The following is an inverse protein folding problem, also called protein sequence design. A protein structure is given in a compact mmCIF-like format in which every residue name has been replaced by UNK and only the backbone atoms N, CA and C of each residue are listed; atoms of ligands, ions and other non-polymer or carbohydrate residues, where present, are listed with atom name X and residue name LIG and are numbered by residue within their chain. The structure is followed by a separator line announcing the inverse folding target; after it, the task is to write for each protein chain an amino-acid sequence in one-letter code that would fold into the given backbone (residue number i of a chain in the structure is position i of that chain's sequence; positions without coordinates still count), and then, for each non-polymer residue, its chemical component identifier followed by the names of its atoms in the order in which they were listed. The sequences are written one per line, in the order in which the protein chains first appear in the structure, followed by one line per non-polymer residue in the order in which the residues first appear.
data_IF_041272271620
#
_entry.id   IF_041272271620
#
_cell.length_a   1.000
_cell.length_b   1.000
_cell.length_c   1.000
_cell.angle_alpha   90.00
_cell.angle_beta   90.00
_cell.angle_gamma   90.00
#
_symmetry.space_group_name_H-M   'P 1'
#
loop_
_entity.id
_entity.type
_entity.pdbx_description
1 polymer ?
#
# COMPACT_ATOMS: atom_id res chain seq x y z
N UNK A 1 22.32 23.70 -20.31
CA UNK A 1 22.44 22.51 -19.41
C UNK A 1 22.40 22.88 -18.29
N UNK A 2 21.49 22.13 -17.51
CA UNK A 2 21.00 22.34 -15.94
C UNK A 2 22.28 21.45 -15.20
N UNK A 3 22.81 21.74 -13.99
CA UNK A 3 23.96 21.00 -13.07
C UNK A 3 23.71 19.66 -12.97
N UNK A 4 22.73 19.10 -13.77
CA UNK A 4 22.16 17.50 -13.67
C UNK A 4 22.67 16.81 -14.82
N UNK A 5 22.52 18.00 -15.87
CA UNK A 5 22.41 17.61 -17.65
C UNK A 5 20.97 17.40 -17.82
N UNK A 6 19.67 17.35 -17.39
CA UNK A 6 18.66 17.38 -17.51
C UNK A 6 18.08 18.43 -18.24
N UNK A 7 17.29 18.67 -19.29
CA UNK A 7 16.16 19.19 -20.33
C UNK A 7 14.98 19.53 -19.63
N UNK A 8 14.72 20.33 -18.86
CA UNK A 8 13.41 20.32 -17.98
C UNK A 8 12.77 20.92 -19.13
N UNK A 9 13.04 21.38 -20.24
CA UNK A 9 11.72 21.77 -21.66
C UNK A 9 11.29 21.10 -22.58
N UNK A 10 12.32 19.90 -22.34
CA UNK A 10 11.62 18.55 -23.18
C UNK A 10 10.77 17.89 -22.81
N UNK A 11 9.43 17.42 -22.69
CA UNK A 11 8.41 16.55 -22.42
C UNK A 11 9.00 15.22 -22.60
N UNK A 12 9.59 14.95 -23.73
CA UNK A 12 10.33 13.58 -23.99
C UNK A 12 11.32 13.12 -22.98
N UNK A 13 12.26 13.89 -22.56
CA UNK A 13 13.19 13.99 -21.64
C UNK A 13 12.63 13.67 -20.23
N UNK A 14 11.77 14.44 -20.08
CA UNK A 14 10.84 14.20 -18.60
C UNK A 14 10.00 12.73 -18.28
N UNK A 15 9.38 12.16 -19.35
CA UNK A 15 8.39 11.19 -19.67
C UNK A 15 9.87 9.98 -19.58
N UNK A 16 10.80 10.26 -20.22
CA UNK A 16 11.57 9.05 -20.11
C UNK A 16 12.53 8.87 -18.24
N UNK A 17 12.35 10.13 -17.69
CA UNK A 17 12.74 10.19 -16.29
C UNK A 17 12.15 9.50 -15.40
N UNK A 18 10.65 9.74 -15.87
CA UNK A 18 9.42 9.02 -14.42
C UNK A 18 9.12 7.67 -15.34
N UNK A 19 9.68 7.45 -16.53
CA UNK A 19 9.36 5.82 -16.77
C UNK A 19 10.22 4.93 -15.91
N UNK A 20 9.80 4.41 -15.00
CA UNK A 20 10.02 3.18 -13.84
C UNK A 20 10.27 2.49 -14.74
N UNK A 21 9.38 1.76 -16.13
CA UNK A 21 9.62 0.53 -16.17
C UNK A 21 10.41 0.45 -17.54
N UNK A 22 11.35 1.97 -18.06
CA UNK A 22 12.48 1.53 -19.02
C UNK A 22 13.70 1.18 -18.10
N UNK A 23 14.00 1.75 -16.77
CA UNK A 23 14.65 1.61 -15.76
C UNK A 23 14.81 0.33 -15.06
N UNK A 24 13.30 -0.37 -14.91
CA UNK A 24 12.77 -1.80 -14.58
C UNK A 24 12.07 -2.52 -15.33
N UNK A 25 12.54 -2.92 -16.43
CA UNK A 25 11.20 -4.00 -17.34
C UNK A 25 10.75 -5.52 -16.83
N UNK A 26 11.56 -5.83 -15.55
CA UNK A 26 11.03 -7.14 -15.11
C UNK A 26 9.76 -6.45 -14.08
N UNK A 27 9.12 -5.46 -13.24
CA UNK A 27 8.05 -5.26 -12.96
C UNK A 27 6.85 -5.60 -12.75
N UNK A 28 6.54 -5.53 -13.99
CA UNK A 28 4.94 -6.10 -14.20
C UNK A 28 5.18 -7.83 -14.08
N UNK A 29 6.21 -8.40 -14.44
CA UNK A 29 6.11 -9.66 -14.56
C UNK A 29 6.46 -10.18 -13.17
N UNK A 30 7.25 -9.22 -12.03
CA UNK A 30 7.37 -9.34 -10.82
C UNK A 30 6.10 -9.61 -10.06
N UNK A 31 5.15 -8.75 -10.47
CA UNK A 31 3.78 -8.14 -9.86
C UNK A 31 2.99 -9.66 -9.72
N UNK A 32 3.11 -9.72 -10.81
CA UNK A 32 2.51 -11.52 -11.47
C UNK A 32 3.26 -12.73 -10.09
N UNK A 33 4.10 -12.60 -10.45
CA UNK A 33 5.16 -13.92 -9.42
C UNK A 33 4.88 -13.53 -7.78
N UNK A 34 4.59 -12.18 -7.80
CA UNK A 34 4.59 -12.15 -6.00
C UNK A 34 2.86 -12.31 -5.81
N UNK A 35 1.71 -12.84 -6.43
CA UNK A 35 0.81 -12.95 -6.49
C UNK A 35 0.57 -14.32 -5.56
N UNK A 36 1.31 -15.37 -5.47
CA UNK A 36 1.11 -16.42 -5.29
C UNK A 36 2.03 -16.62 -3.75
N UNK A 37 2.87 -16.08 -3.58
CA UNK A 37 3.65 -15.90 -2.47
C UNK A 37 2.73 -15.13 -1.44
N UNK A 38 2.23 -14.20 -1.69
CA UNK A 38 1.43 -13.33 -0.81
C UNK A 38 -0.27 -14.05 -0.72
N UNK A 39 -0.78 -14.25 -1.47
CA UNK A 39 -1.34 -14.86 -1.20
C UNK A 39 -1.52 -16.01 -0.12
N UNK A 40 -0.23 -17.09 -0.21
CA UNK A 40 0.33 -17.58 1.16
C UNK A 40 0.43 -17.43 2.39
N UNK A 41 0.96 -16.02 2.09
CA UNK A 41 0.90 -15.28 3.62
C UNK A 41 -0.49 -15.03 4.41
N UNK A 42 -1.44 -14.79 3.46
CA UNK A 42 -2.87 -14.13 4.18
C UNK A 42 -3.38 -15.76 4.43
N UNK A 43 -3.26 -16.70 3.83
CA UNK A 43 -3.97 -17.99 4.31
C UNK A 43 -3.35 -18.44 5.68
N UNK A 44 -1.70 -18.05 5.48
CA UNK A 44 -0.55 -18.65 6.79
C UNK A 44 -1.48 -18.02 8.37
N UNK A 45 -1.22 -16.87 7.74
CA UNK A 45 -1.64 -16.03 8.94
C UNK A 45 -2.94 -16.22 9.83
N UNK A 46 -2.99 -16.69 10.96
CA UNK A 46 -3.57 -17.31 11.79
C UNK A 46 -4.95 -15.80 12.12
N UNK A 47 -4.51 -14.50 11.94
CA UNK A 47 -5.45 -13.26 12.47
C UNK A 47 -5.43 -12.88 11.37
N UNK A 48 -5.33 -13.18 10.45
CA UNK A 48 -5.37 -12.15 9.34
C UNK A 48 -6.52 -11.76 8.62
N UNK A 49 -6.93 -10.73 8.46
CA UNK A 49 -8.77 -10.47 8.17
C UNK A 49 -8.18 -8.98 7.26
N UNK A 50 -9.30 -9.12 6.10
CA UNK A 50 -9.57 -8.29 5.19
C UNK A 50 -10.78 -6.88 5.88
N UNK A 51 -10.65 -5.96 5.50
CA UNK A 51 -11.50 -5.34 5.91
C UNK A 51 -11.83 -3.81 5.06
N UNK A 52 -13.48 -3.39 4.89
CA UNK A 52 -13.63 -2.56 4.11
C UNK A 52 -13.66 -1.49 4.84
N UNK A 53 -13.09 -0.38 4.49
CA UNK A 53 -12.74 1.22 5.00
C UNK A 53 -13.62 2.20 4.23
N UNK A 54 -14.37 1.53 3.18
CA UNK A 54 -15.48 2.60 2.35
C UNK A 54 -16.38 1.66 1.20
N UNK A 55 -17.21 2.07 0.60
CA UNK A 55 -18.11 1.43 -0.54
C UNK A 55 -17.79 0.85 -1.68
N UNK A 56 -16.45 1.39 -2.61
CA UNK A 56 -15.54 1.05 -3.15
C UNK A 56 -15.30 -0.32 -2.69
N UNK A 57 -15.43 -1.46 -3.90
CA UNK A 57 -14.51 -2.58 -4.09
C UNK A 57 -12.98 -2.71 -3.72
N UNK A 58 -11.98 -1.35 -3.63
CA UNK A 58 -10.63 -1.09 -3.92
C UNK A 58 -10.53 -0.12 -2.67
N UNK A 59 -11.92 -0.05 -1.62
CA UNK A 59 -11.25 0.87 -0.55
C UNK A 59 -11.19 -0.20 0.45
N UNK A 60 -9.98 -1.01 0.27
CA UNK A 60 -9.90 -2.28 1.49
C UNK A 60 -9.07 -1.94 2.02
N UNK A 61 -8.33 -2.88 2.68
CA UNK A 61 -7.24 -3.25 3.76
C UNK A 61 -6.91 -4.61 3.81
N UNK A 62 -5.83 -4.81 3.99
CA UNK A 62 -5.38 -5.97 4.89
C UNK A 62 -4.52 -6.31 5.98
N UNK A 63 -5.17 -6.69 7.01
CA UNK A 63 -4.98 -6.66 8.31
C UNK A 63 -4.29 -7.96 8.79
N UNK A 64 -2.89 -7.53 9.28
CA UNK A 64 -2.13 -8.22 9.93
C UNK A 64 -1.89 -8.52 11.09
N UNK A 65 -2.61 -8.70 12.39
CA UNK A 65 -3.08 -8.62 13.64
C UNK A 65 -0.98 -9.30 14.32
N UNK A 66 -0.54 -8.20 15.39
CA UNK A 66 0.70 -8.54 16.14
C UNK A 66 -0.09 -9.06 17.89
N UNK A 67 0.58 -8.50 19.00
CA UNK A 67 0.15 -8.84 19.97
C UNK A 67 -0.55 -7.48 20.08
N UNK A 68 -1.48 -7.62 21.85
CA UNK A 68 -2.23 -6.10 21.85
C UNK A 68 -1.23 -5.00 22.32
N UNK A 69 -1.70 -4.17 21.79
CA UNK A 69 -1.30 -2.72 22.38
C UNK A 69 -0.12 -2.65 21.45
N UNK A 70 0.32 -3.59 20.19
CA UNK A 70 1.53 -3.23 19.25
C UNK A 70 1.15 -2.29 18.19
N UNK A 71 2.96 -1.14 18.00
CA UNK A 71 2.36 -0.29 17.09
C UNK A 71 1.37 -1.21 15.84
N UNK A 72 1.28 -0.26 15.03
CA UNK A 72 0.51 -0.37 13.52
C UNK A 72 1.41 0.38 12.41
N UNK A 73 1.76 0.00 11.13
CA UNK A 73 2.33 0.11 10.39
C UNK A 73 0.97 -0.02 9.37
N UNK A 74 0.81 1.29 8.97
CA UNK A 74 0.00 1.39 7.96
C UNK A 74 0.74 1.82 6.26
N UNK A 75 0.84 0.64 5.46
CA UNK A 75 1.35 0.88 4.34
C UNK A 75 0.53 0.83 2.79
N UNK A 76 1.09 1.81 2.37
CA UNK A 76 0.46 2.64 0.93
C UNK A 76 1.50 2.16 0.24
N UNK A 77 0.94 1.11 -1.02
CA UNK A 77 1.67 0.89 -2.45
C UNK A 77 1.83 1.93 -3.35
N UNK A 78 2.68 1.73 -3.74
CA UNK A 78 3.09 2.38 -5.38
C UNK A 78 2.34 2.13 -6.32
N UNK A 79 2.54 2.41 -7.49
CA UNK A 79 1.87 1.84 -8.86
C UNK A 79 1.52 2.88 -9.69
N UNK A 80 2.24 4.42 -9.45
CA UNK A 80 2.03 5.93 -10.17
C UNK A 80 0.78 5.93 -9.93
N UNK A 81 0.06 5.67 -9.10
CA UNK A 81 -1.69 5.52 -8.72
C UNK A 81 -3.04 5.30 -9.83
N UNK A 82 -2.39 4.28 -10.75
CA UNK A 82 -2.91 4.01 -11.81
C UNK A 82 -2.93 2.43 -12.02
N UNK A 83 -1.86 1.59 -11.00
CA UNK A 83 -1.56 0.50 -11.02
C UNK A 83 -1.85 -0.08 -9.62
N UNK A 84 -1.43 -1.80 -10.03
CA UNK A 84 -1.33 -2.62 -8.80
C UNK A 84 -2.85 -2.55 -7.59
N UNK A 85 -2.54 -3.49 -6.63
CA UNK A 85 -3.29 -4.16 -5.12
C UNK A 85 -2.82 -4.43 -4.38
N UNK A 86 -3.85 -3.98 -3.26
CA UNK A 86 -2.66 -4.31 -2.12
C UNK A 86 -2.06 -5.74 -1.86
N UNK A 87 -3.16 -6.45 -2.61
CA UNK A 87 -2.35 -8.01 -2.48
C UNK A 87 -1.45 -8.75 -2.75
N UNK A 88 -0.82 -7.94 -3.74
CA UNK A 88 0.70 -7.73 -4.11
C UNK A 88 2.17 -7.70 -3.14
N UNK A 89 1.33 -7.13 -1.82
CA UNK A 89 2.19 -6.60 -0.54
C UNK A 89 1.97 -7.22 0.65
N UNK A 90 1.49 -8.29 0.69
CA UNK A 90 1.07 -8.92 1.87
C UNK A 90 2.04 -9.50 2.61
N UNK A 91 3.20 -9.52 1.89
CA UNK A 91 4.46 -10.06 2.46
C UNK A 91 5.45 -9.10 3.64
N UNK A 92 4.57 -7.86 3.51
CA UNK A 92 5.50 -6.29 4.32
C UNK A 92 4.58 -7.18 5.63
N UNK A 93 3.07 -7.17 5.69
CA UNK A 93 2.44 -8.03 6.87
C UNK A 93 3.28 -8.95 7.46
N UNK A 94 3.44 -9.73 6.60
CA UNK A 94 4.77 -10.84 7.34
C UNK A 94 5.98 -10.58 8.26
N UNK A 95 6.67 -9.21 7.52
CA UNK A 95 7.79 -9.10 7.82
C UNK A 95 8.04 -7.99 9.10
N UNK A 96 7.25 -7.25 9.18
CA UNK A 96 6.64 -6.32 10.45
C UNK A 96 6.13 -7.43 11.86
N UNK A 97 5.39 -8.34 11.44
CA UNK A 97 4.40 -8.91 12.05
C UNK A 97 5.68 -9.99 13.02
N UNK A 98 6.26 -10.06 12.09
CA UNK A 98 7.82 -11.13 13.16
C UNK A 98 8.69 -10.47 14.65
N UNK A 99 8.16 -8.58 14.37
CA UNK A 99 8.99 -8.16 15.06
C UNK A 99 7.86 -7.14 15.89
N UNK A 100 6.78 -7.90 16.40
CA UNK A 100 6.06 -7.69 16.74
C UNK A 100 5.25 -6.07 16.60
N UNK A 101 4.82 -5.73 15.22
CA UNK A 101 4.17 -4.61 14.76
C UNK A 101 3.13 -5.46 14.03
N UNK A 102 1.99 -4.44 14.16
CA UNK A 102 0.76 -4.86 13.39
C UNK A 102 1.13 -4.30 12.37
N UNK A 103 0.13 -4.73 11.06
CA UNK A 103 0.08 -3.81 9.90
C UNK A 103 -1.28 -4.15 8.80
N UNK A 104 -1.29 -3.09 8.35
CA UNK A 104 -2.62 -2.41 7.58
C UNK A 104 -1.71 -2.35 5.89
N UNK A 105 -2.09 -3.08 4.82
CA UNK A 105 -2.11 -2.62 3.85
C UNK A 105 -3.00 -2.25 3.18
N UNK A 106 -2.86 -1.01 3.16
CA UNK A 106 -4.12 -0.28 2.36
C UNK A 106 -4.57 -0.20 0.55
N UNK A 107 -5.25 -0.61 0.28
CA UNK A 107 -5.74 0.13 -1.27
C UNK A 107 -6.59 0.81 -1.43
N UNK A 108 -6.63 1.28 -2.14
CA UNK A 108 -7.15 3.12 -2.88
C UNK A 108 -7.68 2.44 -4.23
N UNK A 109 -8.76 3.58 -4.80
CA UNK A 109 -9.17 3.71 -5.99
C UNK A 109 -8.40 4.41 -6.91
N UNK A 110 -7.70 4.10 -8.58
CA UNK A 110 -7.25 4.68 -9.49
C UNK A 110 -7.60 5.82 -10.38
N UNK A 111 -6.89 6.30 -10.50
CA UNK A 111 -7.09 7.20 -11.81
C UNK A 111 -7.08 5.60 -12.95
N UNK A 112 -7.51 5.94 -14.02
CA UNK A 112 -8.37 7.24 -14.39
C UNK A 112 -9.83 7.48 -14.02
N UNK A 113 -10.39 6.38 -13.15
CA UNK A 113 -11.89 5.90 -12.62
C UNK A 113 -11.82 7.22 -11.51
N UNK A 114 -10.66 7.57 -10.62
CA UNK A 114 -11.08 8.64 -9.71
C UNK A 114 -9.68 9.72 -10.32
N UNK A 115 -10.38 10.98 -9.58
CA UNK A 115 -9.23 11.70 -9.03
C UNK A 115 -7.96 11.72 -7.81
N UNK A 116 -7.03 12.32 -8.66
CA UNK A 116 -5.82 12.55 -7.37
C UNK A 116 -6.45 12.42 -6.36
N UNK A 117 -7.46 13.39 -6.18
CA UNK A 117 -7.61 14.16 -4.77
C UNK A 117 -8.67 13.08 -4.35
N UNK A 118 -9.37 12.19 -4.72
CA UNK A 118 -9.83 11.43 -4.58
C UNK A 118 -9.16 10.63 -4.17
N UNK A 119 -7.59 9.85 -4.34
CA UNK A 119 -7.24 8.66 -3.85
C UNK A 119 -6.43 9.12 -2.98
N UNK A 120 -6.38 10.44 -2.58
CA UNK A 120 -6.07 11.15 -1.22
C UNK A 120 -6.72 11.01 -0.22
N UNK A 121 -7.92 11.73 -0.28
CA UNK A 121 -9.18 11.18 0.70
C UNK A 121 -9.44 9.54 0.45
N UNK A 122 -9.40 8.81 0.06
CA UNK A 122 -9.55 7.42 0.57
C UNK A 122 -8.79 6.96 1.70
N UNK A 123 -7.26 7.19 1.58
CA UNK A 123 -6.22 7.25 1.97
C UNK A 123 -6.16 7.81 3.18
N UNK A 124 -6.82 9.25 3.55
CA UNK A 124 -7.15 9.45 4.67
C UNK A 124 -8.16 8.69 5.45
N UNK A 125 -9.19 8.31 4.81
CA UNK A 125 -10.21 7.12 5.32
C UNK A 125 -10.31 6.63 5.68
N UNK A 126 -9.02 5.65 5.02
CA UNK A 126 -8.71 4.65 5.38
C UNK A 126 -7.92 4.54 6.88
N UNK A 127 -6.70 5.65 7.29
CA UNK A 127 -6.67 5.88 8.24
C UNK A 127 -7.16 6.62 9.54
N UNK A 128 -8.21 7.25 9.13
CA UNK A 128 -9.15 7.36 10.03
C UNK A 128 -10.00 5.95 10.68
N UNK A 129 -10.61 4.97 9.36
CA UNK A 129 -10.95 4.03 9.82
C UNK A 129 -10.41 3.30 11.01
N UNK A 130 -8.94 2.88 10.29
CA UNK A 130 -7.93 2.37 11.44
C UNK A 130 -8.15 2.91 12.76
N UNK A 131 -8.17 4.05 13.07
CA UNK A 131 -7.89 4.65 14.38
C UNK A 131 -9.23 4.63 15.23
N UNK A 132 -10.37 4.59 14.28
CA UNK A 132 -11.75 4.27 15.42
C UNK A 132 -11.81 2.79 15.60
N UNK A 133 -11.70 2.42 14.57
CA UNK A 133 -11.10 0.38 14.88
C UNK A 133 -10.03 -0.14 16.22
N UNK A 134 -9.46 0.72 16.19
CA UNK A 134 -8.07 0.26 17.18
C UNK A 134 -8.52 -0.38 18.35
N UNK A 135 -9.50 -0.38 18.81
CA UNK A 135 -9.81 -1.23 20.25
C UNK A 135 -10.64 -2.94 19.96
N UNK A 136 -11.26 -2.46 18.06
CA UNK A 136 -11.65 -3.95 17.88
C UNK A 136 -9.73 -4.59 17.04
N UNK A 137 -9.42 -3.92 16.60
CA UNK A 137 -8.07 -4.54 15.96
C UNK A 137 -6.80 -4.35 16.87
N UNK A 138 -6.77 -4.00 18.23
CA UNK A 138 -6.05 -4.40 19.45
C UNK A 138 -4.63 -3.77 19.32
N UNK A 139 -4.70 -2.50 18.40
CA UNK A 139 -3.27 -2.08 18.21
C UNK A 139 -3.22 -0.45 19.54
N UNK A 140 -2.23 -0.09 19.21
CA UNK A 140 -2.03 1.35 20.12
C UNK A 140 -1.53 2.43 19.10
N UNK A 141 -3.46 3.05 18.99
CA UNK A 141 -3.31 4.32 18.65
C UNK A 141 -2.36 5.43 18.41
N UNK A 142 -1.46 5.85 19.37
CA UNK A 142 -0.53 6.96 19.43
C UNK A 142 0.61 6.48 19.16
N UNK A 143 0.71 5.28 18.10
CA UNK A 143 2.31 4.54 17.66
C UNK A 143 1.39 3.76 16.52
N UNK A 144 0.19 5.10 15.61
CA UNK A 144 0.58 4.48 14.38
C UNK A 144 1.60 5.22 13.06
N UNK A 145 2.18 4.46 12.33
CA UNK A 145 3.07 5.09 11.26
C UNK A 145 2.87 5.03 9.92
N UNK A 146 2.81 5.15 9.49
CA UNK A 146 2.66 5.88 7.14
C UNK A 146 3.96 5.06 7.01
N UNK A 147 3.65 4.43 6.19
CA UNK A 147 4.83 4.33 5.18
C UNK A 147 4.30 4.10 3.49
#
# INVERSE_FOLDING_TARGET
MTATGIDFDDPAELDRQYDISVAAPEIETIAEVLVAPNALVRSKHSGYREYAYGDSALQKLDYFPAHDNAPLLIYIHGGYWHAFDKQFFSTVGEAWNSVGVAVAVVNYRLVPDVSMGTIVADVRQSIIWLWQQQHLLRFDASRMVVA
#
